data_IF_498922302692
#
_entry.id   IF_498922302692
#
_cell.length_a   1.000
_cell.length_b   1.000
_cell.length_c   1.000
_cell.angle_alpha   90.00
_cell.angle_beta   90.00
_cell.angle_gamma   90.00
#
_symmetry.space_group_name_H-M   'P 1'
#
loop_
_entity.id
_entity.type
_entity.pdbx_description
1 polymer ?
#
# COMPACT_ATOMS: atom_id res chain seq x y z
N UNK A 1 -20.89 -26.06 -28.64
CA UNK A 1 -20.39 -24.91 -28.05
C UNK A 1 -20.55 -22.76 -28.80
N UNK A 2 -20.88 -22.14 -28.31
CA UNK A 2 -21.30 -21.04 -29.19
C UNK A 2 -19.73 -20.01 -28.92
N UNK A 3 -19.48 -19.52 -30.09
CA UNK A 3 -18.21 -18.54 -30.49
C UNK A 3 -18.89 -17.06 -30.99
N UNK A 4 -17.47 -15.95 -30.56
CA UNK A 4 -17.98 -14.99 -31.36
C UNK A 4 -16.58 -14.41 -31.81
N UNK A 5 -16.39 -13.88 -32.77
CA UNK A 5 -15.59 -13.74 -33.68
C UNK A 5 -15.54 -12.50 -34.56
N UNK A 6 -14.14 -11.38 -34.12
CA UNK A 6 -14.10 -10.09 -34.55
C UNK A 6 -13.83 -10.43 -35.97
N UNK A 7 -13.42 -9.06 -36.76
CA UNK A 7 -13.53 -8.98 -38.44
C UNK A 7 -11.57 -9.50 -38.83
N UNK A 8 -11.00 -10.26 -38.00
CA UNK A 8 -10.03 -11.29 -38.29
C UNK A 8 -9.56 -12.47 -38.03
N UNK A 9 -11.08 -12.99 -37.68
CA UNK A 9 -11.40 -13.97 -37.44
C UNK A 9 -11.10 -14.79 -35.97
N UNK A 10 -10.99 -13.39 -35.22
CA UNK A 10 -10.20 -13.84 -33.62
C UNK A 10 -11.45 -14.16 -33.05
N UNK A 11 -10.80 -15.78 -32.34
CA UNK A 11 -12.02 -15.77 -31.21
C UNK A 11 -12.28 -14.78 -30.00
N UNK A 12 -13.16 -13.91 -29.86
CA UNK A 12 -13.34 -12.99 -28.57
C UNK A 12 -13.61 -13.49 -27.60
N UNK A 13 -14.83 -14.14 -27.83
CA UNK A 13 -15.84 -14.67 -26.59
C UNK A 13 -15.70 -15.87 -27.17
N UNK A 14 -16.72 -17.02 -25.73
CA UNK A 14 -17.43 -17.80 -26.10
C UNK A 14 -18.51 -18.35 -25.32
N UNK A 15 -19.45 -19.38 -25.36
CA UNK A 15 -20.64 -19.59 -24.05
C UNK A 15 -20.81 -20.44 -24.38
N UNK A 16 -20.87 -21.30 -23.61
CA UNK A 16 -20.98 -23.01 -23.30
C UNK A 16 -22.36 -23.40 -23.03
N UNK A 17 -22.89 -22.43 -21.99
CA UNK A 17 -24.47 -21.99 -21.65
C UNK A 17 -25.47 -21.12 -22.30
N UNK A 18 -26.43 -20.98 -22.87
CA UNK A 18 -26.56 -19.33 -23.26
C UNK A 18 -25.98 -19.34 -24.51
N UNK A 19 -26.08 -17.98 -25.31
CA UNK A 19 -25.32 -17.20 -26.12
C UNK A 19 -24.88 -15.48 -25.58
N UNK A 20 -23.95 -15.38 -26.42
CA UNK A 20 -23.50 -13.61 -26.87
C UNK A 20 -24.13 -13.28 -27.79
N UNK A 21 -24.42 -11.98 -27.88
CA UNK A 21 -24.92 -10.97 -29.33
C UNK A 21 -23.75 -11.49 -30.41
N UNK A 22 -24.74 -11.77 -31.59
CA UNK A 22 -23.84 -12.02 -33.01
C UNK A 22 -22.66 -13.19 -32.87
N UNK A 23 -22.63 -14.06 -31.77
CA UNK A 23 -22.53 -15.76 -31.22
C UNK A 23 -22.98 -16.15 -32.58
N UNK A 24 -22.14 -17.45 -32.95
CA UNK A 24 -22.84 -18.66 -33.68
C UNK A 24 -22.18 -20.21 -33.26
N UNK A 25 -23.04 -20.92 -33.67
CA UNK A 25 -22.49 -22.61 -33.05
C UNK A 25 -21.54 -23.05 -33.73
N UNK A 26 -20.71 -24.06 -32.74
CA UNK A 26 -19.72 -24.75 -33.38
C UNK A 26 -19.91 -26.06 -32.65
N UNK A 27 -19.14 -26.92 -33.76
CA UNK A 27 -19.20 -28.57 -33.83
C UNK A 27 -18.36 -28.76 -32.52
N UNK A 28 -18.65 -29.46 -31.36
CA UNK A 28 -17.73 -29.59 -30.50
C UNK A 28 -16.92 -30.34 -30.83
N UNK A 29 -16.48 -30.98 -31.95
CA UNK A 29 -15.40 -32.02 -32.50
C UNK A 29 -14.12 -30.96 -32.97
N UNK A 30 -14.58 -29.66 -33.16
CA UNK A 30 -13.31 -28.85 -33.90
C UNK A 30 -12.84 -28.13 -32.61
N UNK A 31 -13.64 -28.22 -31.68
CA UNK A 31 -13.38 -27.44 -30.27
C UNK A 31 -12.18 -28.22 -29.52
N UNK A 32 -10.92 -27.20 -29.40
CA UNK A 32 -9.76 -28.13 -28.47
C UNK A 32 -9.72 -28.34 -27.33
N UNK A 33 -9.65 -29.51 -26.65
CA UNK A 33 -9.86 -30.19 -25.19
C UNK A 33 -9.88 -29.25 -24.74
N UNK A 34 -8.19 -28.46 -24.36
CA UNK A 34 -7.73 -27.50 -24.06
C UNK A 34 -9.03 -26.07 -23.61
N UNK A 35 -9.21 -26.07 -25.05
CA UNK A 35 -9.83 -24.55 -24.91
C UNK A 35 -10.32 -23.32 -24.07
N UNK A 36 -11.65 -24.31 -23.37
CA UNK A 36 -11.79 -23.23 -22.24
C UNK A 36 -10.91 -23.14 -21.14
N UNK A 37 -9.61 -23.89 -21.17
CA UNK A 37 -8.51 -23.64 -20.22
C UNK A 37 -7.92 -22.86 -20.05
N UNK A 38 -7.36 -22.94 -21.58
CA UNK A 38 -6.35 -21.94 -22.12
C UNK A 38 -6.50 -20.65 -22.81
N UNK A 39 -8.48 -20.58 -22.57
CA UNK A 39 -8.75 -19.21 -23.36
C UNK A 39 -8.46 -17.83 -23.00
N UNK A 40 -8.20 -17.25 -24.31
CA UNK A 40 -7.73 -15.80 -23.69
C UNK A 40 -8.39 -15.37 -25.30
N UNK A 41 -8.88 -14.10 -25.03
CA UNK A 41 -9.42 -13.62 -26.00
C UNK A 41 -8.12 -13.33 -27.37
N UNK A 42 -8.66 -13.47 -28.45
CA UNK A 42 -7.80 -13.38 -29.59
C UNK A 42 -6.61 -14.69 -29.53
N UNK A 43 -6.67 -15.56 -28.59
CA UNK A 43 -5.58 -16.57 -28.81
C UNK A 43 -5.84 -17.57 -29.40
N UNK A 44 -7.49 -17.85 -29.83
CA UNK A 44 -7.93 -18.65 -31.24
C UNK A 44 -7.88 -17.81 -32.11
N UNK A 45 -8.19 -18.76 -33.51
CA UNK A 45 -8.98 -18.00 -34.56
C UNK A 45 -9.64 -19.33 -35.38
N UNK A 46 -11.12 -18.58 -35.76
CA UNK A 46 -11.96 -19.47 -36.49
C UNK A 46 -11.72 -19.49 -37.96
N UNK A 47 -11.04 -20.47 -38.45
CA UNK A 47 -10.79 -20.67 -40.10
C UNK A 47 -10.66 -22.07 -40.84
N UNK A 48 -11.57 -22.14 -41.64
CA UNK A 48 -11.96 -23.44 -42.50
C UNK A 48 -12.06 -24.27 -41.82
N UNK A 49 -13.25 -24.10 -41.18
CA UNK A 49 -14.12 -24.99 -40.24
C UNK A 49 -13.53 -25.43 -38.96
N UNK A 50 -12.50 -24.67 -39.04
CA UNK A 50 -11.02 -25.25 -37.81
C UNK A 50 -10.72 -23.78 -36.38
N UNK A 51 -11.08 -24.50 -35.22
CA UNK A 51 -10.12 -23.04 -34.47
C UNK A 51 -8.91 -23.71 -34.31
N UNK A 52 -7.98 -22.96 -34.52
CA UNK A 52 -6.37 -22.72 -34.53
C UNK A 52 -5.84 -21.73 -33.50
N UNK A 53 -4.67 -22.28 -33.12
CA UNK A 53 -4.02 -21.26 -32.13
C UNK A 53 -3.65 -19.92 -33.10
N UNK A 54 -4.07 -18.55 -32.53
CA UNK A 54 -3.63 -17.40 -33.31
C UNK A 54 -1.83 -17.51 -33.55
N UNK A 55 -1.18 -17.30 -34.48
CA UNK A 55 0.13 -17.51 -34.70
C UNK A 55 0.57 -15.52 -34.47
N UNK A 56 -0.12 -14.83 -34.28
CA UNK A 56 0.10 -13.18 -34.44
C UNK A 56 -0.48 -13.22 -32.77
N UNK A 57 -0.64 -14.05 -31.88
CA UNK A 57 -1.44 -13.70 -31.20
C UNK A 57 -0.12 -12.99 -30.07
N UNK A 58 -0.46 -11.76 -29.64
CA UNK A 58 0.37 -10.73 -28.67
C UNK A 58 -0.84 -10.81 -27.73
N UNK A 59 -0.04 -10.96 -26.26
CA UNK A 59 -0.66 -11.08 -25.21
C UNK A 59 -0.90 -9.26 -24.73
N UNK A 60 -1.79 -8.59 -25.29
CA UNK A 60 -2.20 -7.61 -24.79
C UNK A 60 -1.79 -7.44 -23.20
N UNK A 61 -0.73 -6.97 -22.78
CA UNK A 61 0.01 -6.48 -21.52
C UNK A 61 -0.47 -5.55 -22.02
N UNK A 62 -1.74 -5.46 -20.86
CA UNK A 62 -2.10 -4.63 -19.99
C UNK A 62 -0.99 -3.93 -19.21
N UNK A 63 -0.58 -3.15 -19.39
CA UNK A 63 0.06 -2.65 -18.52
C UNK A 63 -0.63 -2.07 -17.46
N UNK A 64 -1.12 -3.05 -16.12
CA UNK A 64 -1.59 -2.62 -15.15
C UNK A 64 -1.08 -1.30 -14.97
N UNK A 65 -1.48 -0.15 -14.76
CA UNK A 65 -1.14 1.19 -14.76
C UNK A 65 -0.14 0.85 -13.60
N UNK A 66 0.94 1.01 -13.20
CA UNK A 66 1.94 0.16 -12.29
C UNK A 66 1.12 1.13 -11.10
N UNK A 67 0.81 0.71 -9.88
CA UNK A 67 0.24 1.29 -8.86
C UNK A 67 1.68 1.84 -8.39
N UNK A 68 1.59 3.14 -8.50
CA UNK A 68 3.04 3.41 -8.07
C UNK A 68 3.74 2.40 -6.88
N UNK A 69 4.33 1.97 -6.96
CA UNK A 69 4.76 0.89 -5.87
C UNK A 69 5.34 2.25 -4.90
N UNK A 70 3.91 2.28 -3.52
CA UNK A 70 4.50 2.81 -2.61
C UNK A 70 5.65 2.81 -2.23
N UNK A 71 6.56 3.37 -1.94
CA UNK A 71 7.83 3.71 -1.45
C UNK A 71 7.53 2.65 -0.27
N UNK A 72 7.66 1.20 -0.30
CA UNK A 72 7.73 -0.15 1.01
C UNK A 72 8.83 0.72 1.68
N UNK A 73 8.54 1.18 2.97
CA UNK A 73 8.95 1.58 3.85
C UNK A 73 9.81 0.70 4.07
N UNK A 74 10.96 0.36 3.94
CA UNK A 74 11.50 -0.82 4.86
C UNK A 74 12.20 -0.60 6.21
N UNK A 75 11.85 -2.14 6.37
CA UNK A 75 11.97 -2.90 7.97
C UNK A 75 12.91 -2.11 8.61
N UNK A 76 14.39 -1.36 8.20
CA UNK A 76 14.67 -0.81 8.62
C UNK A 76 14.88 0.54 9.04
N UNK A 77 14.30 1.13 7.59
CA UNK A 77 13.60 2.55 7.70
C UNK A 77 12.61 3.22 9.52
N UNK A 78 11.81 1.63 9.33
CA UNK A 78 10.69 1.88 10.37
C UNK A 78 11.55 1.33 11.65
N UNK A 79 12.75 0.53 11.97
CA UNK A 79 13.50 0.62 12.89
C UNK A 79 14.29 1.55 13.50
N UNK A 80 14.34 2.32 12.64
CA UNK A 80 15.35 3.57 12.98
C UNK A 80 14.62 4.73 13.11
N UNK A 81 13.14 4.76 12.75
CA UNK A 81 12.54 5.78 13.31
C UNK A 81 11.65 5.61 14.66
N UNK A 82 11.71 4.37 14.77
CA UNK A 82 11.44 3.65 16.67
C UNK A 82 12.46 4.42 17.03
N UNK A 83 13.69 3.78 16.64
CA UNK A 83 14.92 3.97 17.37
C UNK A 83 15.22 5.59 17.91
N UNK A 84 14.70 6.31 17.04
CA UNK A 84 14.56 7.88 17.14
C UNK A 84 13.72 8.32 17.95
N UNK A 85 12.73 7.79 17.93
CA UNK A 85 11.50 8.51 19.26
C UNK A 85 11.63 7.90 20.27
N UNK A 86 12.25 6.79 20.18
CA UNK A 86 12.43 6.33 21.71
C UNK A 86 13.97 7.11 22.00
N UNK A 87 15.08 7.42 21.56
CA UNK A 87 15.99 8.20 21.95
C UNK A 87 15.30 9.84 22.36
N UNK A 88 14.52 10.15 21.59
CA UNK A 88 13.94 11.37 21.54
C UNK A 88 12.96 11.80 22.99
N UNK A 89 12.09 10.47 23.26
CA UNK A 89 11.35 10.11 24.39
C UNK A 89 12.21 10.31 25.27
N UNK A 90 13.11 9.59 25.55
CA UNK A 90 14.06 9.35 26.66
C UNK A 90 15.03 10.84 27.15
N UNK A 91 15.38 11.60 26.01
CA UNK A 91 15.74 12.87 26.44
C UNK A 91 14.78 13.72 27.04
N UNK A 92 13.91 13.88 26.43
CA UNK A 92 12.82 15.06 26.83
C UNK A 92 12.27 14.52 28.39
N UNK A 93 12.19 13.03 29.10
CA UNK A 93 12.35 12.95 30.24
C UNK A 93 13.46 13.09 31.02
N UNK A 94 14.36 13.09 30.90
CA UNK A 94 15.74 13.65 31.16
C UNK A 94 15.65 14.99 31.33
N UNK A 95 15.21 15.52 30.54
CA UNK A 95 15.29 17.15 29.99
C UNK A 95 14.04 17.68 31.57
N UNK A 96 12.74 17.05 31.08
CA UNK A 96 11.85 17.29 32.38
C UNK A 96 12.73 17.42 34.08
N UNK A 97 12.85 15.82 34.15
CA UNK A 97 13.44 15.77 35.32
C UNK A 97 14.43 17.13 36.07
N UNK A 98 15.42 17.51 35.25
CA UNK A 98 16.08 18.91 35.45
C UNK A 98 15.73 19.79 35.44
N UNK A 99 14.51 20.36 34.73
CA UNK A 99 13.35 21.39 35.07
C UNK A 99 13.17 21.31 36.37
N UNK A 100 12.57 20.17 36.75
CA UNK A 100 12.23 20.15 38.45
C UNK A 100 12.63 20.53 39.18
N UNK A 101 14.22 19.48 39.69
CA UNK A 101 14.95 19.70 39.88
C UNK A 101 15.89 21.25 40.25
N UNK A 102 15.49 21.75 38.81
CA UNK A 102 16.40 23.00 39.14
C UNK A 102 15.03 24.44 39.08
N UNK A 103 13.92 23.87 39.29
CA UNK A 103 12.24 24.67 39.98
C UNK A 103 12.46 24.36 41.42
N UNK A 104 12.59 23.21 42.41
CA UNK A 104 12.79 23.14 43.32
C UNK A 104 13.66 23.38 44.38
N UNK A 105 15.18 23.58 43.51
CA UNK A 105 16.50 24.55 43.97
C UNK A 105 15.97 25.69 43.77
N UNK A 106 15.07 26.96 43.20
CA UNK A 106 14.99 27.85 43.09
C UNK A 106 13.88 28.39 43.94
N UNK A 107 12.74 27.71 44.37
CA UNK A 107 12.13 27.57 45.20
C UNK A 107 13.03 28.21 46.67
N UNK A 108 13.57 26.73 46.83
CA UNK A 108 14.30 26.59 48.29
C UNK A 108 15.37 28.20 48.41
N UNK A 109 15.53 28.36 47.34
CA UNK A 109 16.44 29.72 47.28
C UNK A 109 15.66 30.65 47.34
N UNK A 110 14.44 30.80 47.17
CA UNK A 110 13.69 32.49 47.38
C UNK A 110 13.24 31.67 49.00
N UNK A 111 12.76 31.52 48.93
CA UNK A 111 12.65 31.14 50.55
C UNK A 111 13.63 31.72 51.82
N UNK A 112 15.03 31.20 51.55
CA UNK A 112 15.84 31.71 51.83
C UNK A 112 16.06 33.22 51.75
N UNK A 113 15.92 33.69 51.06
CA UNK A 113 16.07 35.14 50.96
C UNK A 113 14.74 35.71 51.13
N UNK A 114 13.42 35.43 51.51
CA UNK A 114 12.34 35.69 51.94
C UNK A 114 12.99 36.19 53.56
N UNK A 115 13.02 34.91 53.79
CA UNK A 115 13.49 34.93 55.69
C UNK A 115 14.55 35.63 56.04
N UNK A 116 15.63 35.94 55.22
CA UNK A 116 16.51 37.00 55.40
C UNK A 116 16.41 38.23 54.93
N UNK A 117 15.08 38.74 54.32
CA UNK A 117 14.96 39.93 54.47
C UNK A 117 13.53 40.41 55.76
N UNK A 118 12.74 39.82 55.85
CA UNK A 118 11.81 39.04 57.29
C UNK A 118 12.73 39.67 58.96
N UNK A 119 14.33 39.03 58.42
CA UNK A 119 15.48 39.16 59.23
C UNK A 119 15.86 40.28 59.80
N UNK A 120 15.95 41.21 58.48
CA UNK A 120 16.56 42.28 58.43
C UNK A 120 15.60 43.58 58.36
N UNK A 121 14.62 43.16 58.48
CA UNK A 121 13.21 44.26 58.56
C UNK A 121 12.90 44.19 59.85
N UNK A 122 13.09 43.27 60.21
CA UNK A 122 12.98 43.57 62.06
C UNK A 122 14.23 44.26 63.00
N UNK A 123 15.63 44.07 62.45
CA UNK A 123 16.53 44.38 63.00
C UNK A 123 16.91 46.23 62.83
N UNK A 124 15.62 46.58 61.60
CA UNK A 124 15.86 47.94 61.56
C UNK A 124 14.70 48.72 62.13
N UNK A 125 13.88 48.28 62.88
CA UNK A 125 12.36 48.61 63.52
C UNK A 125 12.58 48.80 64.84
N UNK A 126 13.87 48.38 65.78
CA UNK A 126 13.83 48.38 67.03
C UNK A 126 15.10 49.49 66.96
#
# INVERSE_FOLDING_TARGET
MRVLINENNEIVGYATVGGLEGDFEVHDSIVPQDFTQTFKPKYYLYQDEKIIINPNYQLDTFEQPTTPTQPVMSDSTLKNMVATLQKQSAQSNIRSLKLERENEALKSRIAQLESKVEVTDNDKNE
#
